data_IF_505687761573
#
_entry.id   IF_505687761573
#
_cell.length_a   1.000
_cell.length_b   1.000
_cell.length_c   1.000
_cell.angle_alpha   90.00
_cell.angle_beta   90.00
_cell.angle_gamma   90.00
#
_symmetry.space_group_name_H-M   'P 1'
#
loop_
_entity.id
_entity.type
_entity.pdbx_description
1 polymer ?
#
# COMPACT_ATOMS: atom_id res chain seq x y z
N UNK A 1 13.84 -15.15 -18.26
CA UNK A 1 12.42 -14.29 -18.08
C UNK A 1 12.67 -12.74 -17.63
N UNK A 2 12.10 -12.15 -18.61
CA UNK A 2 12.28 -10.64 -18.03
C UNK A 2 11.33 -10.37 -17.00
N UNK A 3 11.24 -9.93 -16.10
CA UNK A 3 10.15 -9.42 -15.28
C UNK A 3 9.45 -8.08 -15.27
N UNK A 4 8.39 -8.14 -15.22
CA UNK A 4 7.95 -7.34 -15.63
C UNK A 4 7.43 -6.20 -14.35
N UNK A 5 7.44 -6.65 -13.31
CA UNK A 5 6.25 -6.05 -12.00
C UNK A 5 7.69 -5.72 -11.37
N UNK A 6 7.34 -5.17 -9.79
CA UNK A 6 8.58 -5.38 -8.59
C UNK A 6 8.38 -6.28 -7.77
N UNK A 7 6.68 -7.08 -7.68
CA UNK A 7 6.13 -8.07 -6.97
C UNK A 7 7.16 -9.45 -7.37
N UNK A 8 7.42 -9.63 -8.72
CA UNK A 8 8.39 -10.74 -9.09
C UNK A 8 9.78 -10.30 -8.63
N UNK A 9 10.72 -9.46 -8.28
CA UNK A 9 11.66 -9.61 -8.01
C UNK A 9 11.86 -9.74 -6.13
N UNK A 10 10.55 -9.28 -5.47
CA UNK A 10 10.48 -9.70 -4.05
C UNK A 10 9.98 -11.26 -4.04
N UNK A 11 9.28 -11.56 -4.75
CA UNK A 11 8.79 -13.08 -4.64
C UNK A 11 9.87 -14.03 -4.61
N UNK A 12 11.05 -13.36 -5.65
CA UNK A 12 12.59 -14.08 -5.99
C UNK A 12 13.42 -14.40 -4.52
N UNK A 13 13.15 -13.42 -4.06
CA UNK A 13 13.62 -12.95 -2.43
C UNK A 13 13.16 -13.67 -1.98
N UNK A 14 11.99 -13.86 -1.45
CA UNK A 14 11.42 -14.70 -0.73
C UNK A 14 11.47 -15.96 -0.78
N UNK A 15 11.71 -16.34 -2.20
CA UNK A 15 12.01 -18.17 -2.10
C UNK A 15 13.77 -18.41 -1.84
N UNK A 16 14.14 -17.32 -2.02
CA UNK A 16 16.21 -17.40 -1.65
C UNK A 16 16.48 -17.41 -0.52
N UNK A 17 15.78 -16.53 -0.09
CA UNK A 17 16.05 -16.18 1.76
C UNK A 17 14.95 -15.72 2.29
N UNK A 18 13.87 -16.87 2.49
CA UNK A 18 12.72 -16.48 3.22
C UNK A 18 12.75 -15.82 4.60
N UNK A 19 13.71 -16.26 5.37
CA UNK A 19 13.93 -16.26 7.21
C UNK A 19 15.08 -14.93 6.94
N UNK A 20 15.53 -14.84 6.21
CA UNK A 20 16.54 -13.63 6.28
C UNK A 20 15.29 -11.91 6.59
N UNK A 21 15.86 -11.35 7.56
CA UNK A 21 15.31 -10.06 7.34
C UNK A 21 14.98 -9.10 6.32
N UNK A 22 13.82 -8.60 6.02
CA UNK A 22 13.52 -8.09 5.11
C UNK A 22 13.46 -6.43 5.66
N UNK A 23 12.93 -6.21 6.58
CA UNK A 23 12.91 -4.82 6.96
C UNK A 23 13.08 -4.50 8.93
N UNK A 24 14.24 -3.62 9.04
CA UNK A 24 14.01 -3.02 10.45
C UNK A 24 13.21 -1.86 10.86
N UNK A 25 12.50 -2.26 11.88
CA UNK A 25 11.78 -0.77 11.90
C UNK A 25 11.94 -0.34 13.93
N UNK A 26 13.02 0.39 13.90
CA UNK A 26 13.46 0.29 15.05
C UNK A 26 14.59 -0.52 15.94
N UNK A 27 13.26 -1.67 17.09
CA UNK A 27 13.58 -2.89 17.81
C UNK A 27 12.71 -3.76 17.23
N UNK A 28 11.98 -4.33 15.97
CA UNK A 28 11.44 -4.88 15.70
C UNK A 28 12.10 -5.00 14.71
N UNK A 29 11.41 -6.58 14.17
CA UNK A 29 12.43 -6.88 12.57
C UNK A 29 11.04 -7.75 12.19
N UNK A 30 11.42 -8.02 10.75
CA UNK A 30 10.18 -8.97 9.95
C UNK A 30 11.53 -9.38 9.25
N UNK A 31 10.64 -10.65 8.71
CA UNK A 31 11.31 -11.44 7.61
C UNK A 31 10.63 -11.05 6.23
N UNK A 32 11.17 -11.92 5.40
CA UNK A 32 10.80 -11.68 3.83
C UNK A 32 9.56 -12.63 3.89
N UNK A 33 9.52 -13.81 4.59
CA UNK A 33 8.40 -14.36 4.49
C UNK A 33 7.33 -14.15 4.98
N UNK A 34 7.31 -13.81 6.18
CA UNK A 34 6.60 -12.70 7.40
C UNK A 34 6.04 -11.64 6.68
N UNK A 35 7.00 -10.64 5.69
CA UNK A 35 6.44 -9.47 5.37
C UNK A 35 5.40 -9.97 3.96
N UNK A 36 5.81 -10.81 3.33
CA UNK A 36 4.94 -11.40 1.94
C UNK A 36 3.84 -11.72 3.19
N UNK A 37 3.29 -12.43 4.19
CA UNK A 37 2.40 -13.31 4.06
C UNK A 37 1.29 -12.15 4.31
N UNK A 38 1.72 -11.26 5.61
CA UNK A 38 1.17 -9.90 5.87
C UNK A 38 0.77 -9.38 4.68
N UNK A 39 1.54 -9.08 3.74
CA UNK A 39 0.97 -8.47 2.73
C UNK A 39 0.06 -8.66 1.48
N UNK A 40 0.12 -10.28 1.44
CA UNK A 40 -0.88 -10.96 0.58
C UNK A 40 -2.40 -11.06 1.50
N UNK A 41 -2.08 -11.08 3.08
CA UNK A 41 -3.88 -10.71 3.35
C UNK A 41 -4.35 -9.67 3.63
N UNK A 42 -3.38 -8.44 3.72
CA UNK A 42 -4.07 -7.06 3.33
C UNK A 42 -3.92 -6.77 1.54
N UNK A 43 -3.46 -7.54 0.92
CA UNK A 43 -3.57 -7.19 -0.58
C UNK A 43 -5.29 -8.12 -1.23
N UNK A 44 -5.86 -9.43 -0.46
CA UNK A 44 -7.02 -10.02 -0.41
C UNK A 44 -8.07 -9.14 0.14
N UNK A 45 -7.94 -8.13 0.75
CA UNK A 45 -9.07 -7.06 1.21
C UNK A 45 -9.14 -5.87 0.10
N UNK A 46 -8.04 -5.77 -0.39
CA UNK A 46 -8.51 -4.45 -1.33
C UNK A 46 -9.25 -5.24 -2.65
N UNK A 47 -10.33 -3.95 -2.88
CA UNK A 47 -11.24 -4.83 -3.47
C UNK A 47 -11.29 -3.61 -4.93
N UNK A 48 -10.57 -2.71 -5.45
CA UNK A 48 -10.26 -1.96 -7.16
C UNK A 48 -8.85 -2.79 -7.40
N UNK A 49 -8.85 -2.64 -9.00
CA UNK A 49 -7.79 -3.29 -9.64
C UNK A 49 -7.32 -1.69 -10.88
N UNK A 50 -6.34 -1.23 -10.83
CA UNK A 50 -6.03 -0.28 -11.89
C UNK A 50 -6.19 1.03 -10.74
N UNK A 51 -6.19 0.90 -9.94
CA UNK A 51 -6.84 2.09 -8.99
C UNK A 51 -5.49 2.87 -7.82
N UNK A 52 -5.55 4.50 -8.14
CA UNK A 52 -4.28 4.79 -6.54
C UNK A 52 -4.83 4.28 -5.58
N UNK A 53 -3.86 3.79 -4.37
CA UNK A 53 -4.08 3.70 -2.98
C UNK A 53 -3.34 4.19 -1.94
N UNK A 54 -4.56 4.84 -1.14
CA UNK A 54 -3.43 5.90 -0.39
C UNK A 54 -2.93 4.81 1.10
N UNK A 55 -1.48 5.19 1.38
CA UNK A 55 -1.51 4.53 2.50
C UNK A 55 -1.25 5.82 3.39
N UNK A 56 -1.80 5.96 4.57
CA UNK A 56 -1.57 6.88 5.89
C UNK A 56 -1.27 5.84 7.23
N UNK A 57 0.34 5.87 7.42
CA UNK A 57 0.69 5.38 8.29
C UNK A 57 2.12 6.04 8.33
N UNK A 58 2.91 6.25 9.25
CA UNK A 58 4.64 6.41 9.33
C UNK A 58 4.71 5.37 8.55
N UNK A 59 6.35 5.70 8.35
CA UNK A 59 7.43 4.76 7.97
C UNK A 59 7.62 3.89 8.86
N UNK A 60 7.28 3.00 8.83
CA UNK A 60 7.27 1.31 9.69
C UNK A 60 7.10 0.15 8.70
N UNK A 61 6.93 -0.93 9.55
CA UNK A 61 7.15 -2.69 9.02
C UNK A 61 5.34 -2.04 8.63
N UNK A 62 4.59 -2.12 9.06
CA UNK A 62 3.19 -1.91 8.42
C UNK A 62 2.96 -0.92 7.22
N UNK A 63 3.41 0.20 6.68
CA UNK A 63 3.69 0.86 5.97
C UNK A 63 4.29 0.06 4.62
N UNK A 64 5.55 -0.85 4.77
CA UNK A 64 6.07 -1.66 3.67
C UNK A 64 5.27 -2.66 3.45
N UNK A 65 4.55 -3.57 4.16
CA UNK A 65 3.66 -4.66 3.69
C UNK A 65 2.72 -3.72 3.01
N UNK A 66 1.55 -2.78 3.32
CA UNK A 66 0.80 -1.67 2.74
C UNK A 66 1.43 -2.04 1.80
N UNK A 67 2.51 -0.73 1.44
CA UNK A 67 2.98 -0.71 -0.14
C UNK A 67 2.38 -1.89 -0.85
N UNK A 68 3.30 -2.71 -0.44
CA UNK A 68 3.82 -4.55 -1.34
C UNK A 68 2.28 -5.22 -1.50
N UNK A 69 1.29 -4.68 -0.58
CA UNK A 69 -0.07 -5.46 -0.66
C UNK A 69 -1.02 -4.93 -1.88
N UNK A 70 -0.69 -3.47 -1.51
CA UNK A 70 -1.42 -2.76 -2.70
C UNK A 70 -0.78 -3.19 -4.34
N UNK A 71 0.45 -3.42 -4.42
CA UNK A 71 1.08 -3.90 -5.61
C UNK A 71 0.37 -5.15 -5.77
N UNK A 72 0.63 -6.13 -5.34
CA UNK A 72 -0.26 -7.53 -5.21
C UNK A 72 -1.23 -7.44 -5.49
N UNK A 73 -2.21 -6.34 -5.48
CA UNK A 73 -3.57 -7.00 -5.35
C UNK A 73 -3.91 -6.44 -7.04
N UNK A 74 -2.76 -5.49 -7.50
CA UNK A 74 -2.86 -4.40 -9.01
C UNK A 74 -3.22 -2.89 -8.82
N UNK A 75 -2.72 -2.57 -7.65
CA UNK A 75 -3.02 -1.34 -7.87
C UNK A 75 -1.26 -0.55 -7.51
N UNK A 76 -1.82 1.04 -7.51
CA UNK A 76 -0.27 1.58 -7.28
C UNK A 76 -0.70 2.39 -6.44
N UNK A 77 0.68 2.61 -5.23
CA UNK A 77 0.51 3.12 -4.13
C UNK A 77 0.75 4.40 -4.27
N UNK A 78 0.64 5.45 -2.91
CA UNK A 78 0.66 6.62 -2.97
C UNK A 78 0.71 6.82 -1.50
N UNK A 79 1.85 7.12 -0.38
CA UNK A 79 2.02 7.22 0.91
C UNK A 79 1.42 8.83 0.95
N UNK A 80 0.88 8.96 2.08
CA UNK A 80 0.60 10.08 2.42
C UNK A 80 1.68 10.28 4.40
N UNK A 81 2.16 11.81 4.23
CA UNK A 81 2.64 12.10 5.53
C UNK A 81 1.40 12.56 6.43
N UNK A 82 1.52 11.55 7.47
CA UNK A 82 0.33 11.64 8.79
C UNK A 82 0.19 13.09 9.59
N UNK A 83 1.53 14.16 9.01
CA UNK A 83 1.81 15.31 9.58
C UNK A 83 0.67 16.28 8.69
N UNK A 84 0.21 16.22 7.50
CA UNK A 84 -0.55 16.94 6.82
C UNK A 84 -1.52 17.29 7.28
N UNK A 85 -2.12 18.93 7.36
CA UNK A 85 -3.50 19.43 7.57
C UNK A 85 -3.91 18.73 6.75
N UNK A 86 -5.39 19.04 7.33
CA UNK A 86 -6.73 18.36 6.91
C UNK A 86 -7.25 18.67 5.76
N UNK A 87 -6.82 19.99 5.37
CA UNK A 87 -7.20 21.02 4.00
C UNK A 87 -6.01 19.85 2.85
N UNK A 88 -4.99 19.79 3.31
CA UNK A 88 -3.98 19.30 1.99
C UNK A 88 -4.01 18.27 2.21
N UNK A 89 -4.67 17.24 2.74
CA UNK A 89 -4.79 15.87 2.43
C UNK A 89 -6.34 15.80 2.15
N UNK A 90 -7.08 16.50 2.43
CA UNK A 90 -7.95 16.51 1.28
C UNK A 90 -8.28 16.83 0.05
N UNK A 91 -7.23 18.21 -0.28
CA UNK A 91 -6.73 18.56 -1.52
C UNK A 91 -6.16 17.47 -2.84
N UNK A 92 -5.42 16.50 -1.71
CA UNK A 92 -4.96 15.24 -2.58
C UNK A 92 -5.54 14.30 -2.47
N UNK A 93 -6.32 13.83 -1.41
CA UNK A 93 -7.46 13.14 -1.91
C UNK A 93 -8.48 13.29 -3.25
N UNK A 94 -8.93 14.60 -2.91
CA UNK A 94 -9.70 14.91 -4.21
C UNK A 94 -9.23 14.89 -5.76
N UNK A 95 -7.87 15.06 -5.60
CA UNK A 95 -6.85 15.10 -6.90
C UNK A 95 -7.12 13.56 -6.97
N UNK A 96 -6.95 12.32 -6.96
CA UNK A 96 -5.82 11.60 -7.04
C UNK A 96 -7.16 10.36 -7.10
N UNK A 97 -8.16 11.03 -6.44
CA UNK A 97 -9.35 9.80 -6.04
C UNK A 97 -8.64 8.16 -5.84
N UNK A 98 -8.62 7.91 -4.55
CA UNK A 98 -8.06 6.76 -4.28
C UNK A 98 -9.24 5.93 -3.88
N UNK A 99 -9.08 4.59 -4.65
CA UNK A 99 -9.94 3.86 -4.19
C UNK A 99 -10.22 2.71 -3.09
N UNK A 100 -8.87 3.30 -2.35
CA UNK A 100 -8.72 2.20 -0.80
C UNK A 100 -7.62 3.42 -0.22
N UNK A 101 -8.03 3.43 0.91
CA UNK A 101 -6.84 3.97 2.19
C UNK A 101 -6.76 3.29 2.89
N UNK A 102 -5.58 2.89 3.53
CA UNK A 102 -4.77 1.98 4.49
C UNK A 102 -4.44 2.85 5.96
N UNK A 103 -4.85 2.44 6.65
CA UNK A 103 -4.37 3.16 8.29
C UNK A 103 -4.56 2.65 9.20
N UNK A 104 -4.10 2.82 10.65
CA UNK A 104 -4.71 2.03 11.69
C UNK A 104 -5.05 3.59 12.73
N UNK A 105 -5.79 2.49 13.57
CA UNK A 105 -6.19 3.40 14.81
C UNK A 105 -6.02 4.55 15.27
N UNK A 106 -4.15 4.93 15.69
CA UNK A 106 -3.62 6.09 15.92
C UNK A 106 -4.00 7.11 14.86
N UNK A 107 -3.90 7.00 13.16
CA UNK A 107 -4.07 7.97 12.45
C UNK A 107 -5.37 8.21 11.86
N UNK A 108 -6.48 7.44 12.04
CA UNK A 108 -7.70 7.38 11.38
C UNK A 108 -8.58 8.30 11.66
N UNK A 109 -8.73 9.01 13.39
CA UNK A 109 -9.39 9.57 13.82
C UNK A 109 -8.66 11.51 12.88
N UNK A 110 -7.41 11.44 12.72
CA UNK A 110 -7.09 12.36 12.06
C UNK A 110 -7.13 13.04 10.45
N UNK A 111 -8.15 11.70 9.59
CA UNK A 111 -8.18 11.64 8.45
C UNK A 111 -9.48 11.39 7.85
N UNK A 112 -10.69 10.57 9.36
CA UNK A 112 -11.63 10.34 8.66
C UNK A 112 -12.58 11.38 8.07
N UNK A 113 -12.72 12.74 8.65
CA UNK A 113 -13.47 13.85 7.94
C UNK A 113 -13.54 14.34 6.54
N UNK A 114 -11.74 13.90 6.02
CA UNK A 114 -11.78 14.16 4.72
C UNK A 114 -11.89 12.77 3.73
N UNK A 115 -12.20 11.78 4.63
CA UNK A 115 -12.44 10.64 3.32
C UNK A 115 -13.52 10.73 2.60
N UNK A 116 -13.75 10.89 1.14
CA UNK A 116 -14.46 10.92 0.54
C UNK A 116 -15.55 9.20 0.86
N UNK A 117 -16.80 9.36 0.72
CA UNK A 117 -17.72 8.58 1.14
C UNK A 117 -17.61 7.18 0.34
N UNK A 118 -17.33 7.23 -0.71
CA UNK A 118 -17.26 5.63 -1.47
C UNK A 118 -15.88 4.96 -1.87
N UNK A 119 -14.88 5.90 -0.93
CA UNK A 119 -13.62 5.13 -0.95
C UNK A 119 -13.53 4.18 0.06
N UNK A 120 -12.78 3.13 -0.08
CA UNK A 120 -12.95 1.96 0.75
C UNK A 120 -11.70 2.32 2.41
N UNK A 121 -11.87 2.01 3.20
CA UNK A 121 -11.03 1.94 4.54
C UNK A 121 -10.79 1.09 4.85
N UNK A 122 -9.19 0.65 4.95
CA UNK A 122 -9.02 -0.25 5.26
C UNK A 122 -8.02 -0.23 6.62
N UNK A 123 -8.48 -0.59 7.73
CA UNK A 123 -7.87 -0.30 9.36
C UNK A 123 -7.40 -1.55 9.86
N UNK A 124 -5.91 -1.64 9.99
CA UNK A 124 -5.05 -2.44 10.01
C UNK A 124 -5.02 -3.08 11.62
N UNK A 125 -5.71 -2.35 12.57
CA UNK A 125 -5.31 -2.68 13.83
C UNK A 125 -6.29 -3.61 13.89
N UNK A 126 -7.93 -3.79 12.82
CA UNK A 126 -8.95 -4.40 13.03
C UNK A 126 -8.64 -6.02 12.03
N UNK A 127 -7.22 -5.96 11.34
CA UNK A 127 -6.92 -6.96 10.91
C UNK A 127 -6.71 -8.48 11.45
N UNK A 128 -6.99 -9.29 10.79
CA UNK A 128 -6.60 -10.97 11.16
C UNK A 128 -5.66 -11.70 9.76
N UNK A 129 -4.40 -11.24 10.41
CA UNK A 129 -3.40 -11.66 9.50
C UNK A 129 -3.21 -12.88 10.07
N UNK A 130 -3.85 -13.75 10.33
CA UNK A 130 -3.49 -15.46 10.45
C UNK A 130 -4.79 -16.11 9.41
N UNK A 131 -5.63 -15.50 8.68
CA UNK A 131 -6.17 -16.42 7.41
C UNK A 131 -5.31 -16.26 6.89
N UNK A 132 -6.14 -18.04 6.35
CA UNK A 132 -5.43 -18.09 5.15
C UNK A 132 -6.20 -17.70 3.43
N UNK A 133 -5.28 -16.85 2.60
CA UNK A 133 -5.82 -16.24 1.45
C UNK A 133 -5.32 -17.46 0.21
N UNK A 134 -6.35 -17.31 -0.48
CA UNK A 134 -6.59 -17.49 -2.22
C UNK A 134 -5.41 -16.53 -2.80
N UNK A 135 -4.40 -17.20 -2.35
CA UNK A 135 -2.98 -16.71 -3.46
C UNK A 135 -3.53 -16.57 -5.03
N UNK A 136 -4.46 -17.77 -5.42
CA UNK A 136 -4.12 -17.61 -7.03
C UNK A 136 -4.97 -16.70 -7.83
N UNK A 137 -6.17 -15.69 -6.81
CA UNK A 137 -7.05 -14.96 -7.09
C UNK A 137 -5.99 -13.42 -7.17
N UNK A 138 -5.01 -13.36 -6.15
CA UNK A 138 -3.42 -12.42 -6.32
C UNK A 138 -2.97 -12.22 -7.24
N UNK A 139 -2.76 -13.28 -7.33
CA UNK A 139 -1.82 -13.40 -8.95
C UNK A 139 -2.09 -13.47 -9.91
N UNK A 140 -3.43 -13.84 -10.11
CA UNK A 140 -4.32 -13.54 -11.60
C UNK A 140 -4.27 -11.97 -11.45
N UNK A 141 -4.79 -10.96 -11.12
CA UNK A 141 -4.56 -9.95 -10.70
C UNK A 141 -3.40 -9.08 -11.11
N UNK A 142 -2.47 -9.82 -10.34
CA UNK A 142 -0.75 -9.48 -10.34
C UNK A 142 -0.85 -9.16 -12.33
N UNK A 143 -1.30 -10.57 -12.76
CA UNK A 143 -0.63 -11.16 -13.97
C UNK A 143 -1.46 -10.35 -14.96
N UNK A 144 -2.60 -9.05 -14.77
CA UNK A 144 -3.04 -8.16 -15.76
C UNK A 144 -2.47 -7.07 -15.82
N UNK A 145 -1.45 -6.40 -15.16
CA UNK A 145 -0.46 -5.31 -15.05
C UNK A 145 0.73 -5.68 -16.22
N UNK A 146 1.05 -4.28 -16.43
CA UNK A 146 2.10 -5.01 -18.02
C UNK A 146 3.09 -3.47 -16.80
N UNK A 147 4.22 -3.60 -18.05
CA UNK A 147 5.52 -2.75 -17.70
C UNK A 147 5.57 -1.37 -17.63
N UNK A 148 4.62 -0.90 -18.28
CA UNK A 148 4.13 0.70 -18.37
C UNK A 148 3.24 1.21 -17.61
N UNK A 149 2.26 0.24 -16.29
CA UNK A 149 1.36 0.39 -15.25
C UNK A 149 2.41 1.29 -14.25
N UNK A 150 1.40 1.84 -13.86
CA UNK A 150 1.69 2.97 -12.49
C UNK A 150 2.57 2.74 -11.62
N UNK A 151 3.32 2.72 -10.74
CA UNK A 151 4.22 1.80 -9.73
C UNK A 151 3.51 2.52 -8.29
N UNK A 152 3.89 3.74 -8.29
CA UNK A 152 3.42 4.47 -7.62
C UNK A 152 3.20 6.03 -7.48
N UNK A 153 2.76 6.96 -7.04
CA UNK A 153 2.37 8.25 -7.14
C UNK A 153 3.15 9.32 -5.63
N UNK A 154 4.14 9.99 -6.34
CA UNK A 154 4.92 10.50 -5.36
C UNK A 154 4.02 12.13 -5.24
N UNK A 155 3.89 12.68 -4.04
CA UNK A 155 3.45 14.43 -3.68
C UNK A 155 4.55 14.87 -4.39
N UNK A 156 4.76 16.11 -5.02
CA UNK A 156 6.40 16.57 -5.12
C UNK A 156 5.48 18.48 -4.94
N UNK A 157 6.36 19.05 -3.36
CA UNK A 157 5.73 20.04 -3.30
C UNK A 157 6.00 21.17 -4.44
N UNK A 158 4.80 21.51 -5.24
CA UNK A 158 4.64 22.47 -6.33
C UNK A 158 5.10 23.41 -5.85
N UNK A 159 5.93 24.21 -7.06
CA UNK A 159 5.91 25.88 -6.98
C UNK A 159 4.86 27.00 -6.52
N UNK A 160 3.71 26.00 -7.00
CA UNK A 160 2.75 27.09 -6.87
C UNK A 160 1.59 26.67 -5.61
N UNK A 161 2.33 26.21 -4.51
CA UNK A 161 1.56 25.46 -3.51
C UNK A 161 0.53 24.25 -3.81
N UNK A 162 0.46 24.07 -4.93
CA UNK A 162 -0.83 23.01 -4.74
C UNK A 162 0.19 21.94 -5.42
N UNK A 163 -0.13 20.86 -4.75
CA UNK A 163 0.81 19.51 -4.61
C UNK A 163 0.31 19.25 -5.94
N UNK A 164 1.19 18.24 -6.86
CA UNK A 164 1.49 17.78 -7.93
C UNK A 164 1.81 16.27 -7.50
N UNK A 165 0.84 15.30 -7.89
CA UNK A 165 1.18 13.82 -8.43
C UNK A 165 1.72 13.52 -9.61
N UNK A 166 2.96 12.89 -9.18
CA UNK A 166 3.70 12.40 -10.49
C UNK A 166 3.91 10.66 -10.57
#
# INVERSE_FOLDING_TARGET
MMKINLIEYFEESVQRCPQKTAVIDRDRTITFSELRGKALVLASAIGCIKRPAAVFLNKSIESVYADLAIIYSGNFYMNLDVRYPAERLKNILDLVCPGVIITNNQYLKSIVSVIPSDVQVINLDGMDFTQQVDESAIFTNLGKLIDTDPLCIINTSGSTGTPKGV
#
